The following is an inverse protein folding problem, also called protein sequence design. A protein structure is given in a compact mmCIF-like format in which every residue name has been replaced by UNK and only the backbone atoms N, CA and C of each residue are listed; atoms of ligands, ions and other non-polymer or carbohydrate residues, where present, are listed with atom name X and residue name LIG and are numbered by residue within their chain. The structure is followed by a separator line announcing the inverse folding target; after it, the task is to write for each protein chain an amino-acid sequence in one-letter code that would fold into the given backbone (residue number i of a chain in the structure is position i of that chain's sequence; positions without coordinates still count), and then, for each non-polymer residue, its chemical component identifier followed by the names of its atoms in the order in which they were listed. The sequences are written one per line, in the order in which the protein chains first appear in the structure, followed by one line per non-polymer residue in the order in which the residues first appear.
data_IF_788676903119
#
_entry.id   IF_788676903119
#
_cell.length_a   1.000
_cell.length_b   1.000
_cell.length_c   1.000
_cell.angle_alpha   90.00
_cell.angle_beta   90.00
_cell.angle_gamma   90.00
#
_symmetry.space_group_name_H-M   'P 1'
#
loop_
_entity.id
_entity.type
_entity.pdbx_description
1 polymer ?
#
# COMPACT_ATOMS: atom_id res chain seq x y z
N UNK A 1 -13.34 75.49 15.06
CA UNK A 1 -14.39 75.55 13.85
C UNK A 1 -13.95 73.76 13.54
N UNK A 2 -15.86 73.24 13.53
CA UNK A 2 -16.29 71.90 13.06
C UNK A 2 -16.01 71.64 11.62
N UNK A 3 -16.01 70.52 11.24
CA UNK A 3 -16.75 69.37 10.49
C UNK A 3 -15.84 68.10 10.31
N UNK A 4 -16.19 66.90 10.77
CA UNK A 4 -16.79 65.78 10.17
C UNK A 4 -16.07 64.97 9.78
N UNK A 5 -15.74 63.96 10.31
CA UNK A 5 -16.54 62.28 9.94
C UNK A 5 -16.07 61.80 8.75
N UNK A 6 -15.36 60.84 8.54
CA UNK A 6 -16.04 59.33 7.65
C UNK A 6 -15.18 58.09 8.57
N UNK A 7 -16.17 57.55 9.46
CA UNK A 7 -15.37 55.76 9.69
C UNK A 7 -14.99 55.13 8.90
N UNK A 8 -13.84 54.31 9.09
CA UNK A 8 -13.97 52.50 8.33
C UNK A 8 -12.95 52.01 9.24
N UNK A 9 -14.06 50.99 10.08
CA UNK A 9 -13.22 50.13 11.21
C UNK A 9 -13.10 48.87 10.19
N UNK A 10 -11.99 48.76 10.22
CA UNK A 10 -11.33 47.70 8.95
C UNK A 10 -10.77 46.53 10.42
N UNK A 11 -11.88 45.43 10.84
CA UNK A 11 -11.78 44.64 11.63
C UNK A 11 -10.66 43.46 11.51
N UNK A 12 -9.03 43.58 11.65
CA UNK A 12 -8.21 42.17 11.02
C UNK A 12 -8.74 41.08 11.98
N UNK A 13 -9.55 40.68 11.44
CA UNK A 13 -9.66 38.87 12.20
C UNK A 13 -8.73 38.31 11.63
N UNK A 14 -7.98 37.94 13.00
CA UNK A 14 -6.45 37.25 13.08
C UNK A 14 -7.55 35.60 13.20
N UNK A 15 -8.00 34.80 11.83
CA UNK A 15 -8.25 33.52 11.63
C UNK A 15 -7.22 32.60 12.12
N UNK A 16 -6.52 32.30 13.11
CA UNK A 16 -5.88 31.44 13.15
C UNK A 16 -6.61 30.30 12.90
N UNK A 17 -6.82 29.40 11.42
CA UNK A 17 -7.40 28.44 11.49
C UNK A 17 -6.49 27.71 11.87
N UNK A 18 -6.20 27.08 12.99
CA UNK A 18 -5.69 25.99 13.28
C UNK A 18 -6.60 24.76 13.07
N UNK A 19 -6.19 24.20 12.46
CA UNK A 19 -6.10 22.99 11.21
C UNK A 19 -5.59 22.30 12.58
N UNK A 20 -6.27 21.47 13.58
CA UNK A 20 -5.71 20.53 14.71
C UNK A 20 -5.62 18.95 13.37
N UNK A 21 -4.50 18.87 12.82
CA UNK A 21 -3.99 18.13 12.90
C UNK A 21 -4.33 17.09 13.90
N UNK A 22 -5.17 16.15 14.74
CA UNK A 22 -5.19 15.27 15.17
C UNK A 22 -4.01 14.39 15.02
N UNK A 23 -2.79 14.74 15.50
CA UNK A 23 -1.99 13.68 16.09
C UNK A 23 -2.55 12.42 16.80
N UNK A 24 -3.65 11.14 16.37
CA UNK A 24 -3.33 9.85 16.50
C UNK A 24 -2.31 9.64 16.83
N UNK A 25 -1.63 9.86 18.20
CA UNK A 25 -0.50 8.99 18.60
C UNK A 25 -1.27 7.79 18.82
N UNK A 26 -1.30 7.14 17.14
CA UNK A 26 -0.93 5.40 17.76
C UNK A 26 -0.24 5.15 18.41
N UNK A 27 0.08 4.45 19.92
CA UNK A 27 0.76 4.33 20.78
C UNK A 27 1.23 3.07 19.80
N UNK A 28 2.85 2.76 19.53
CA UNK A 28 3.15 1.57 19.72
C UNK A 28 2.69 0.70 20.80
N UNK A 29 1.46 -0.35 21.13
CA UNK A 29 1.53 -1.11 21.63
C UNK A 29 2.10 -2.06 21.02
N UNK A 30 3.28 -1.90 22.02
CA UNK A 30 4.39 -3.34 22.09
C UNK A 30 3.25 -4.43 22.99
N UNK A 31 2.34 -5.08 22.33
CA UNK A 31 1.00 -5.74 22.94
C UNK A 31 1.73 -7.03 23.70
N UNK A 32 3.36 -6.81 23.75
CA UNK A 32 3.28 -8.35 23.93
C UNK A 32 2.71 -9.51 23.28
N UNK A 33 2.16 -9.18 21.71
CA UNK A 33 1.28 -10.56 21.25
C UNK A 33 2.53 -11.44 20.89
N UNK A 34 3.13 -12.86 20.15
CA UNK A 34 3.97 -12.88 19.90
C UNK A 34 2.95 -14.01 18.28
N UNK A 35 3.49 -13.55 17.15
CA UNK A 35 3.08 -14.66 16.35
C UNK A 35 3.80 -15.41 16.10
N UNK A 36 2.92 -16.77 16.06
CA UNK A 36 2.93 -18.29 16.03
C UNK A 36 4.31 -18.02 14.31
N UNK A 37 4.99 -18.40 14.40
CA UNK A 37 5.63 -18.84 13.31
C UNK A 37 5.07 -20.13 12.44
N UNK A 38 4.14 -19.82 11.31
CA UNK A 38 3.47 -20.09 10.76
C UNK A 38 3.98 -20.35 9.17
N UNK A 39 3.64 -21.05 8.09
CA UNK A 39 4.29 -21.58 6.92
C UNK A 39 3.60 -20.99 5.57
N UNK A 40 4.28 -20.42 4.81
CA UNK A 40 3.84 -19.90 3.79
C UNK A 40 3.30 -20.90 2.86
N UNK A 41 1.67 -20.41 2.45
CA UNK A 41 1.15 -21.58 1.21
C UNK A 41 1.69 -21.22 -0.43
N UNK A 42 1.35 -21.89 -0.82
CA UNK A 42 1.73 -21.42 -2.33
C UNK A 42 0.17 -21.77 -3.17
N UNK A 43 -0.25 -20.68 -4.16
CA UNK A 43 -1.54 -20.13 -4.38
C UNK A 43 -1.46 -19.71 -5.90
N UNK A 44 -0.51 -20.52 -6.44
CA UNK A 44 -0.19 -20.29 -7.76
C UNK A 44 -1.27 -20.43 -9.13
N UNK A 45 -1.69 -22.08 -8.19
CA UNK A 45 -2.92 -22.59 -9.40
C UNK A 45 -3.97 -22.07 -8.92
N UNK A 46 -4.53 -21.61 -7.32
CA UNK A 46 -5.63 -20.84 -7.48
C UNK A 46 -5.73 -19.76 -7.99
N UNK A 47 -5.16 -18.79 -8.54
CA UNK A 47 -5.51 -17.60 -8.67
C UNK A 47 -4.92 -17.62 -10.21
N UNK A 48 -4.74 -18.88 -11.05
CA UNK A 48 -4.77 -18.99 -12.20
C UNK A 48 -6.42 -19.58 -12.50
N UNK A 49 -6.79 -20.20 -11.71
CA UNK A 49 -8.13 -20.78 -11.57
C UNK A 49 -9.23 -20.23 -11.07
N UNK A 50 -9.46 -19.58 -10.34
CA UNK A 50 -10.49 -18.84 -9.39
C UNK A 50 -10.34 -17.27 -10.42
N UNK A 51 -11.96 -17.03 -10.65
CA UNK A 51 -12.12 -16.00 -10.95
C UNK A 51 -12.73 -15.21 -9.69
N UNK A 52 -11.99 -14.37 -8.89
CA UNK A 52 -12.44 -13.23 -8.06
C UNK A 52 -12.97 -12.43 -8.50
N UNK A 53 -14.17 -11.68 -7.80
CA UNK A 53 -14.43 -10.86 -7.77
C UNK A 53 -14.01 -9.55 -7.38
N UNK A 54 -14.46 -8.69 -8.10
CA UNK A 54 -14.24 -7.35 -7.14
C UNK A 54 -15.57 -6.65 -6.14
N UNK A 55 -15.08 -6.23 -4.83
CA UNK A 55 -16.50 -5.94 -4.36
C UNK A 55 -16.48 -4.17 -4.50
N UNK A 56 -17.73 -4.06 -4.88
CA UNK A 56 -18.35 -2.55 -5.39
C UNK A 56 -18.03 -1.59 -4.34
N UNK A 57 -18.44 -2.26 -2.98
CA UNK A 57 -18.80 -1.40 -2.08
C UNK A 57 -17.92 -0.28 -1.14
N UNK A 58 -16.48 -0.23 -1.41
CA UNK A 58 -15.39 0.69 -0.77
C UNK A 58 -14.77 1.59 -2.03
N UNK A 59 -15.30 2.69 -1.82
CA UNK A 59 -14.71 3.95 -2.45
C UNK A 59 -14.24 4.50 -1.46
N UNK A 60 -12.87 4.66 -1.66
CA UNK A 60 -11.82 4.91 -1.32
C UNK A 60 -12.42 6.27 -0.73
N UNK A 61 -12.05 6.08 0.83
CA UNK A 61 -11.92 7.54 1.56
C UNK A 61 -11.06 8.68 0.70
N UNK A 62 -11.56 10.03 0.29
CA UNK A 62 -10.52 10.37 -0.89
C UNK A 62 -9.27 10.97 -0.01
N UNK A 63 -8.42 10.24 0.45
CA UNK A 63 -7.13 10.84 0.90
C UNK A 63 -6.62 11.61 0.21
N UNK A 64 -6.16 13.12 0.20
CA UNK A 64 -6.30 14.41 -0.40
C UNK A 64 -5.46 13.75 -2.12
N UNK A 65 -6.20 14.07 -2.52
CA UNK A 65 -5.84 13.95 -3.86
C UNK A 65 -4.65 14.96 -4.82
N UNK A 66 -3.47 14.40 -4.76
CA UNK A 66 -2.44 15.31 -5.53
C UNK A 66 -2.71 15.50 -6.84
N UNK A 67 -3.18 16.63 -7.54
CA UNK A 67 -3.68 16.76 -8.49
C UNK A 67 -3.09 17.58 -9.30
N UNK A 68 -1.67 16.53 -9.65
CA UNK A 68 -0.77 16.47 -10.43
C UNK A 68 -1.40 15.71 -11.83
N UNK A 69 -1.34 15.96 -13.39
CA UNK A 69 -1.19 15.51 -14.51
C UNK A 69 -0.69 13.85 -14.00
N UNK A 70 -0.64 13.27 -15.52
CA UNK A 70 0.30 11.80 -15.76
C UNK A 70 1.86 12.37 -15.33
N UNK A 71 2.01 12.14 -14.23
CA UNK A 71 3.17 11.96 -13.85
C UNK A 71 4.73 10.87 -13.51
N UNK A 72 5.38 10.67 -14.35
CA UNK A 72 6.76 10.01 -14.38
C UNK A 72 7.27 8.45 -13.45
N UNK A 73 6.54 9.32 -11.47
CA UNK A 73 6.65 8.38 -11.10
C UNK A 73 5.87 8.98 -10.02
N UNK A 74 5.58 7.47 -8.99
CA UNK A 74 4.91 7.96 -7.65
C UNK A 74 6.21 8.70 -6.77
N UNK A 75 5.89 9.23 -6.13
CA UNK A 75 6.92 10.31 -5.26
C UNK A 75 6.24 9.70 -4.10
N UNK A 76 7.35 9.44 -3.02
CA UNK A 76 7.37 9.40 -1.66
C UNK A 76 6.14 10.31 -1.01
N UNK A 77 5.45 9.56 -0.67
CA UNK A 77 3.91 10.29 0.12
C UNK A 77 2.99 9.99 -0.75
N UNK A 78 2.90 9.87 -1.82
CA UNK A 78 1.93 9.95 -2.74
C UNK A 78 0.71 8.63 -2.45
N UNK A 79 -0.38 9.29 -2.61
CA UNK A 79 -1.35 8.40 -2.61
C UNK A 79 -1.93 7.71 -3.79
N UNK A 80 -2.14 6.24 -3.60
CA UNK A 80 -2.69 5.65 -4.70
C UNK A 80 -4.51 4.40 -4.76
N UNK A 81 -5.05 4.29 -5.21
CA UNK A 81 -5.79 3.55 -4.68
C UNK A 81 -5.58 2.32 -5.81
N UNK A 82 -5.58 1.24 -5.20
CA UNK A 82 -5.51 -0.04 -5.69
C UNK A 82 -5.97 -1.15 -4.85
N UNK A 83 -5.92 -2.37 -5.72
CA UNK A 83 -6.68 -3.99 -5.16
C UNK A 83 -5.70 -4.34 -3.88
N UNK A 84 -6.75 -4.88 -3.21
CA UNK A 84 -5.89 -6.15 -1.92
C UNK A 84 -6.95 -6.91 -2.07
N UNK A 85 -6.40 -8.06 -1.88
CA UNK A 85 -7.07 -9.59 -1.65
C UNK A 85 -7.69 -9.79 -0.16
N UNK A 86 -9.19 -10.57 -0.35
CA UNK A 86 -9.46 -10.81 0.25
C UNK A 86 -9.99 -12.40 -0.15
N UNK A 87 -9.21 -13.58 0.54
CA UNK A 87 -8.82 -14.53 0.00
C UNK A 87 -10.25 -15.57 0.51
N UNK A 88 -10.24 -15.59 1.96
CA UNK A 88 -10.92 -15.95 2.62
C UNK A 88 -12.57 -15.85 2.17
N UNK A 89 -13.08 -14.54 2.03
CA UNK A 89 -14.42 -13.79 1.41
C UNK A 89 -14.39 -14.79 -0.20
N UNK A 90 -12.83 -14.40 -0.81
CA UNK A 90 -13.18 -14.92 -2.22
C UNK A 90 -13.22 -13.79 -3.36
N UNK A 91 -12.59 -12.71 -2.99
CA UNK A 91 -12.86 -11.16 -3.85
C UNK A 91 -11.70 -10.48 -3.47
N UNK A 92 -11.22 -8.91 -4.30
CA UNK A 92 -10.90 -8.13 -4.33
C UNK A 92 -11.62 -7.35 -4.02
N UNK A 93 -10.90 -6.45 -2.84
CA UNK A 93 -11.20 -4.71 -2.36
C UNK A 93 -10.76 -4.21 -2.74
N UNK A 94 -11.08 -2.82 -2.39
CA UNK A 94 -9.78 -2.04 -2.99
C UNK A 94 -9.77 -0.83 -1.57
N UNK A 95 -8.73 -0.17 -1.51
CA UNK A 95 -7.71 0.54 -0.74
C UNK A 95 -6.82 0.98 -1.12
N UNK A 96 -6.78 1.52 0.09
CA UNK A 96 -5.43 3.38 -0.41
C UNK A 96 -3.62 2.73 0.29
N UNK A 97 -3.42 3.07 -0.88
CA UNK A 97 -1.50 2.82 -0.50
C UNK A 97 -1.22 4.60 -0.40
N UNK A 98 0.19 4.13 0.11
CA UNK A 98 0.70 5.13 0.46
C UNK A 98 2.18 4.66 -0.22
N UNK A 99 2.83 5.91 -1.18
CA UNK A 99 4.25 5.40 -1.70
C UNK A 99 5.01 5.71 -1.04
N UNK A 100 5.97 4.73 -0.51
CA UNK A 100 7.16 4.66 0.46
C UNK A 100 8.35 5.02 0.06
N UNK A 101 8.23 4.16 -0.75
CA UNK A 101 9.92 4.56 -1.92
C UNK A 101 10.17 4.70 -3.46
N UNK A 102 10.69 5.70 -4.06
CA UNK A 102 10.57 5.11 -5.14
C UNK A 102 11.94 4.84 -5.60
N UNK A 103 12.51 3.66 -6.09
CA UNK A 103 13.88 3.03 -6.73
C UNK A 103 14.57 2.97 -8.19
N UNK A 104 15.16 2.63 -8.24
CA UNK A 104 15.76 2.38 -9.90
C UNK A 104 14.94 1.53 -11.02
N UNK A 105 14.16 0.36 -10.35
CA UNK A 105 13.28 -0.41 -11.16
C UNK A 105 11.96 -0.55 -10.74
N UNK A 106 11.99 -0.22 -9.35
CA UNK A 106 10.80 -0.64 -8.48
C UNK A 106 10.31 0.82 -8.01
N UNK A 107 8.62 0.78 -7.26
CA UNK A 107 7.94 1.49 -6.56
C UNK A 107 7.79 0.90 -5.20
N UNK A 108 7.94 1.12 -3.86
CA UNK A 108 7.03 0.55 -3.11
C UNK A 108 5.77 0.92 -2.53
N UNK A 109 4.80 0.77 -2.91
CA UNK A 109 3.67 1.13 -2.23
C UNK A 109 3.11 0.43 -0.96
N UNK A 110 2.60 0.74 0.06
CA UNK A 110 1.91 0.20 1.19
C UNK A 110 0.30 1.39 1.80
N UNK A 111 -0.04 -0.14 1.72
CA UNK A 111 -1.85 -0.37 2.50
C UNK A 111 -1.66 0.71 3.68
N UNK A 112 -1.97 2.29 3.80
CA UNK A 112 -2.48 2.64 4.52
C UNK A 112 -2.80 1.90 6.54
N UNK A 113 -2.14 2.58 7.36
CA UNK A 113 -1.81 2.02 8.65
C UNK A 113 -3.25 1.53 8.98
N UNK A 114 -4.71 2.13 8.86
CA UNK A 114 -5.41 2.09 9.57
C UNK A 114 -6.41 0.67 8.84
N UNK A 115 -5.91 -0.23 7.35
CA UNK A 115 -6.62 -0.63 6.61
C UNK A 115 -5.33 -1.75 6.62
N UNK A 116 -4.03 -1.86 7.48
CA UNK A 116 -3.38 -3.30 8.04
C UNK A 116 -4.07 -3.81 9.14
N UNK A 117 -4.90 -2.73 9.72
CA UNK A 117 -5.14 -3.57 11.49
C UNK A 117 -6.05 -4.79 10.69
N UNK A 118 -5.86 -5.79 11.76
CA UNK A 118 -6.80 -7.16 11.88
C UNK A 118 -8.61 -6.63 12.17
N UNK A 119 -9.43 -7.86 12.11
CA UNK A 119 -10.67 -7.60 12.44
C UNK A 119 -10.81 -7.13 14.19
N UNK A 120 -12.25 -6.38 14.34
CA UNK A 120 -12.37 -5.45 15.61
C UNK A 120 -12.62 -6.60 16.31
N UNK A 121 -11.82 -6.56 17.77
CA UNK A 121 -11.67 -7.20 18.68
C UNK A 121 -11.01 -8.29 18.85
N UNK A 122 -9.79 -8.14 17.28
CA UNK A 122 -8.35 -8.59 17.64
C UNK A 122 -7.82 -8.22 18.37
N UNK A 123 -6.46 -9.07 19.25
CA UNK A 123 -5.73 -8.80 19.88
C UNK A 123 -3.99 -8.55 19.54
N UNK A 124 -4.01 -8.91 18.20
CA UNK A 124 -2.71 -8.39 17.40
C UNK A 124 -2.54 -7.30 17.20
N UNK A 125 -1.52 -6.40 17.16
CA UNK A 125 -1.24 -5.18 17.09
C UNK A 125 -1.25 -4.99 15.61
N UNK A 126 -2.03 -4.24 14.80
CA UNK A 126 -1.68 -3.36 13.45
C UNK A 126 -0.28 -4.03 12.95
N UNK A 127 0.32 -4.20 12.22
CA UNK A 127 1.62 -4.18 11.51
C UNK A 127 2.04 -2.88 10.95
N UNK A 128 3.19 -2.62 11.85
CA UNK A 128 3.95 -1.51 11.62
C UNK A 128 5.35 -1.52 10.52
N UNK A 129 5.11 -0.98 9.44
CA UNK A 129 6.01 -0.93 8.65
C UNK A 129 7.02 0.48 8.71
N UNK A 130 8.22 -0.26 9.10
CA UNK A 130 9.34 0.99 9.20
C UNK A 130 10.07 1.08 7.79
N UNK A 131 10.31 2.48 8.29
CA UNK A 131 11.38 3.15 6.93
C UNK A 131 12.63 2.21 6.34
N UNK A 132 13.15 1.97 7.50
CA UNK A 132 14.49 0.84 7.43
C UNK A 132 14.23 -0.24 6.72
N UNK A 133 12.81 -0.91 7.16
CA UNK A 133 12.32 -1.75 6.62
C UNK A 133 12.12 -1.91 4.83
N UNK A 134 11.71 -0.33 4.28
CA UNK A 134 10.87 -0.37 3.19
C UNK A 134 12.47 0.35 2.36
N UNK A 135 13.32 0.64 3.28
CA UNK A 135 14.67 1.15 2.49
C UNK A 135 15.61 -0.21 2.36
N UNK A 136 15.74 -1.06 3.43
CA UNK A 136 15.83 -2.81 2.73
C UNK A 136 15.21 -3.45 1.89
N UNK A 137 14.06 -3.29 1.86
CA UNK A 137 13.06 -4.41 0.87
C UNK A 137 13.80 -3.76 -0.88
N UNK A 138 14.05 -2.13 -0.80
CA UNK A 138 14.06 -1.51 -2.16
C UNK A 138 15.81 -2.24 -2.66
N UNK A 139 16.52 -1.73 -1.53
CA UNK A 139 17.86 -2.17 -1.92
C UNK A 139 17.81 -3.74 -2.42
N UNK A 140 17.23 -4.40 -1.80
CA UNK A 140 17.24 -6.17 -2.17
C UNK A 140 17.06 -6.10 -3.83
N UNK A 141 15.69 -5.62 -3.60
CA UNK A 141 15.18 -5.35 -5.28
C UNK A 141 15.69 -5.19 -6.16
N UNK A 142 15.88 -4.04 -6.26
CA UNK A 142 17.02 -3.08 -6.83
C UNK A 142 18.57 -3.98 -7.08
N UNK A 143 19.14 -4.13 -6.44
CA UNK A 143 20.45 -4.76 -6.32
C UNK A 143 20.94 -6.24 -6.76
N UNK A 144 19.62 -7.01 -5.96
CA UNK A 144 19.73 -8.41 -5.99
C UNK A 144 18.57 -8.98 -6.63
N UNK A 145 17.39 -8.93 -6.62
CA UNK A 145 16.20 -9.67 -7.13
C UNK A 145 16.26 -9.40 -8.64
N UNK A 146 16.15 -7.89 -9.03
CA UNK A 146 15.87 -7.34 -10.65
C UNK A 146 17.03 -7.91 -11.49
N UNK A 147 18.26 -7.40 -11.24
CA UNK A 147 19.23 -8.14 -12.19
C UNK A 147 19.39 -9.67 -12.19
N UNK A 148 18.99 -10.61 -10.61
CA UNK A 148 19.21 -12.04 -11.09
C UNK A 148 17.70 -12.34 -11.55
N UNK A 149 16.65 -11.78 -11.50
CA UNK A 149 15.54 -12.78 -12.13
C UNK A 149 15.73 -12.18 -14.00
N UNK A 150 16.05 -10.67 -14.27
CA UNK A 150 16.08 -10.31 -15.26
C UNK A 150 17.54 -11.24 -16.26
N UNK A 151 18.28 -11.12 -15.22
CA UNK A 151 19.49 -12.24 -15.96
C UNK A 151 19.10 -13.54 -16.20
N UNK A 152 17.93 -14.59 -15.59
CA UNK A 152 17.70 -15.39 -15.48
C UNK A 152 16.57 -15.72 -16.21
N UNK A 153 15.38 -14.84 -16.64
CA UNK A 153 13.81 -15.25 -17.05
C UNK A 153 13.66 -13.94 -18.27
N UNK A 154 14.71 -13.32 -18.44
CA UNK A 154 14.67 -12.06 -19.16
C UNK A 154 14.21 -10.58 -18.26
N UNK A 155 14.24 -9.54 -19.29
CA UNK A 155 13.14 -8.44 -19.32
C UNK A 155 11.94 -8.41 -19.04
N UNK A 156 11.21 -7.96 -17.70
CA UNK A 156 9.92 -8.21 -17.51
C UNK A 156 9.27 -7.30 -18.90
N UNK A 157 7.79 -7.73 -19.32
CA UNK A 157 6.73 -7.52 -20.17
C UNK A 157 6.41 -5.64 -20.16
N UNK A 158 6.81 -4.53 -20.96
CA UNK A 158 6.75 -3.35 -20.15
C UNK A 158 5.31 -3.25 -20.25
N UNK A 159 4.83 -2.22 -19.19
CA UNK A 159 3.83 -1.76 -18.34
C UNK A 159 4.08 -0.76 -17.92
N UNK A 160 3.41 0.42 -18.45
CA UNK A 160 3.73 1.46 -17.82
C UNK A 160 1.86 2.05 -17.41
N UNK A 161 1.36 2.03 -16.81
CA UNK A 161 0.01 2.07 -16.58
C UNK A 161 -0.62 2.69 -17.50
N UNK A 162 -0.55 3.19 -18.97
CA UNK A 162 -1.38 3.82 -19.87
C UNK A 162 -2.40 3.01 -20.65
N UNK A 163 -2.38 1.66 -20.55
CA UNK A 163 -3.45 0.62 -20.78
C UNK A 163 -4.27 0.49 -19.45
N UNK A 164 -3.91 0.99 -18.48
CA UNK A 164 -5.37 0.43 -17.41
C UNK A 164 -6.40 0.65 -17.63
N UNK A 165 -7.58 -0.57 -16.80
CA UNK A 165 -8.51 -0.58 -17.44
C UNK A 165 -9.59 0.45 -16.31
N UNK A 166 -9.23 0.83 -15.46
CA UNK A 166 -9.56 2.22 -14.71
C UNK A 166 -9.48 3.60 -14.47
N UNK A 167 -8.15 3.69 -15.77
CA UNK A 167 -7.47 4.87 -16.44
C UNK A 167 -6.74 6.30 -15.36
N UNK A 168 -6.16 7.01 -15.88
CA UNK A 168 -5.46 7.62 -14.88
C UNK A 168 -6.10 8.53 -14.04
N UNK A 169 -7.57 8.56 -13.17
CA UNK A 169 -7.92 9.57 -12.87
C UNK A 169 -7.16 9.80 -11.07
N UNK A 170 -6.61 10.87 -10.20
CA UNK A 170 -6.59 10.60 -9.19
C UNK A 170 -7.67 10.22 -8.67
N UNK A 171 -7.52 9.12 -7.48
CA UNK A 171 -6.43 8.75 -6.84
C UNK A 171 -6.02 7.68 -7.50
N UNK A 172 -6.25 6.77 -8.77
CA UNK A 172 -5.70 6.07 -9.63
C UNK A 172 -5.10 6.15 -10.65
N UNK A 173 -4.26 7.02 -10.04
CA UNK A 173 -3.19 7.44 -11.32
C UNK A 173 -1.92 6.19 -11.37
N UNK A 174 -1.92 5.62 -12.37
CA UNK A 174 -0.67 4.30 -12.36
C UNK A 174 0.12 4.39 -13.51
N UNK A 175 0.24 5.85 -13.87
CA UNK A 175 1.52 5.75 -15.00
C UNK A 175 2.57 6.22 -14.66
N UNK A 176 3.64 5.34 -15.00
CA UNK A 176 4.98 5.40 -14.64
C UNK A 176 5.74 5.26 -16.51
N UNK A 177 6.33 6.38 -16.53
CA UNK A 177 6.50 5.88 -17.97
C UNK A 177 8.37 5.18 -18.29
N UNK A 178 8.56 4.93 -16.94
CA UNK A 178 9.91 4.19 -16.92
C UNK A 178 9.58 2.51 -16.90
N UNK A 179 8.46 2.35 -16.65
CA UNK A 179 7.49 1.18 -16.63
C UNK A 179 8.20 0.10 -15.51
N UNK A 180 8.67 0.79 -14.45
CA UNK A 180 9.07 0.63 -12.98
C UNK A 180 7.88 -0.28 -12.77
N UNK A 181 8.58 -1.52 -10.98
CA UNK A 181 7.30 -2.42 -11.23
C UNK A 181 6.89 -2.36 -10.00
N UNK A 182 5.79 -2.40 -9.51
CA UNK A 182 4.96 -1.69 -8.24
C UNK A 182 4.52 -3.05 -7.34
N UNK A 183 5.72 -2.75 -6.43
CA UNK A 183 5.39 -3.33 -5.52
C UNK A 183 4.28 -3.34 -4.02
N UNK A 184 3.29 -3.71 -4.20
CA UNK A 184 2.13 -3.21 -3.18
C UNK A 184 2.42 -4.70 -1.48
N UNK A 185 2.43 -3.73 -0.91
CA UNK A 185 2.61 -4.17 0.39
C UNK A 185 0.87 -4.34 1.36
N UNK A 186 0.47 -5.26 1.59
CA UNK A 186 -1.19 -4.53 2.30
C UNK A 186 -1.13 -6.06 3.04
N UNK A 187 -1.86 -5.93 4.02
CA UNK A 187 -3.01 -7.08 4.92
C UNK A 187 -3.68 -8.46 4.78
N UNK A 188 -2.96 -9.40 3.70
CA UNK A 188 -3.84 -10.29 2.78
C UNK A 188 -5.12 -10.54 3.81
N UNK A 189 -6.33 -10.59 3.32
CA UNK A 189 -7.40 -11.42 4.74
C UNK A 189 -7.42 -12.64 3.80
N UNK A 190 -6.39 -13.59 4.27
CA UNK A 190 -6.77 -15.20 4.00
C UNK A 190 -7.17 -15.78 5.81
N UNK A 191 -7.06 -17.22 5.85
CA UNK A 191 -7.73 -17.54 7.05
C UNK A 191 -6.71 -17.20 7.77
N UNK A 192 -5.80 -16.77 7.85
CA UNK A 192 -4.95 -16.37 9.17
C UNK A 192 -5.43 -14.51 9.93
N UNK A 193 -5.39 -14.30 8.53
CA UNK A 193 -6.36 -12.54 8.66
C UNK A 193 -7.13 -12.60 9.98
N UNK A 194 -8.30 -14.07 9.66
CA UNK A 194 -9.24 -14.26 10.75
C UNK A 194 -9.33 -14.93 11.79
N UNK A 195 -8.43 -15.90 11.60
CA UNK A 195 -7.80 -16.67 12.89
C UNK A 195 -6.51 -16.97 13.24
N UNK A 196 -6.26 -16.32 14.07
CA UNK A 196 -4.80 -16.22 14.45
C UNK A 196 -4.05 -17.31 14.80
N UNK A 197 -4.71 -18.56 15.19
CA UNK A 197 -4.12 -19.94 15.34
C UNK A 197 -4.40 -20.71 13.36
N UNK A 198 -4.36 -20.10 13.02
CA UNK A 198 -4.42 -21.16 11.34
C UNK A 198 -3.02 -20.98 11.02
N UNK A 199 -2.23 -22.26 11.15
CA UNK A 199 -1.12 -22.26 10.84
C UNK A 199 -0.36 -22.43 9.15
N UNK A 200 -1.35 -21.32 8.48
CA UNK A 200 -0.53 -21.03 6.98
C UNK A 200 -0.98 -20.01 7.02
N UNK A 201 -0.49 -19.09 6.15
CA UNK A 201 -0.79 -17.33 5.88
C UNK A 201 -0.32 -17.05 3.84
N UNK A 202 -0.68 -16.40 3.45
CA UNK A 202 -0.15 -16.17 1.52
C UNK A 202 0.88 -14.95 2.20
N UNK A 203 1.89 -15.64 2.23
CA UNK A 203 3.27 -14.32 1.87
C UNK A 203 3.31 -13.57 0.80
N UNK A 204 2.24 -13.59 -0.39
CA UNK A 204 2.47 -12.40 -1.10
C UNK A 204 1.89 -13.56 -2.60
N UNK A 205 1.76 -12.80 -3.87
CA UNK A 205 0.89 -13.99 -5.06
C UNK A 205 1.20 -12.66 -5.85
N UNK A 206 1.06 -13.09 -7.08
CA UNK A 206 0.82 -12.22 -8.64
C UNK A 206 -0.67 -12.53 -8.78
N UNK A 207 -1.82 -11.48 -9.71
CA UNK A 207 -2.62 -11.67 -9.74
C UNK A 207 -3.04 -11.15 -11.10
N UNK A 208 -3.64 -11.71 -12.32
CA UNK A 208 -3.11 -11.43 -13.63
C UNK A 208 -4.38 -10.01 -13.43
N UNK A 209 -5.14 -10.43 -12.54
CA UNK A 209 -6.44 -9.35 -12.74
C UNK A 209 -5.84 -7.98 -12.37
N UNK A 210 -4.70 -7.94 -11.38
CA UNK A 210 -4.25 -6.89 -10.82
C UNK A 210 -3.59 -5.94 -12.21
N UNK A 211 -2.65 -7.19 -12.80
CA UNK A 211 -1.97 -6.45 -13.93
C UNK A 211 -3.35 -6.03 -15.00
N UNK A 212 -4.16 -6.34 -15.19
CA UNK A 212 -5.08 -6.17 -16.07
C UNK A 212 -6.05 -4.67 -15.82
N UNK A 213 -5.54 -4.67 -14.45
CA UNK A 213 -6.69 -3.19 -14.90
C UNK A 213 -5.54 -2.08 -13.88
N UNK A 214 -4.54 -2.00 -13.23
CA UNK A 214 -3.36 -1.42 -13.61
C UNK A 214 -2.35 -1.08 -14.60
N UNK A 215 -2.60 -2.05 -15.56
CA UNK A 215 -1.36 -1.79 -16.28
C UNK A 215 0.43 -1.64 -15.81
N UNK A 216 0.49 -2.68 -14.54
CA UNK A 216 1.97 -2.21 -14.43
C UNK A 216 2.51 -3.89 -13.88
N UNK A 217 3.69 -4.31 -13.52
CA UNK A 217 4.46 -5.48 -13.77
C UNK A 217 3.87 -5.20 -12.21
N UNK A 218 3.59 -6.13 -10.84
CA UNK A 218 2.73 -5.93 -9.95
C UNK A 218 3.37 -7.18 -8.61
N UNK A 219 3.73 -6.75 -7.89
CA UNK A 219 4.60 -8.04 -6.77
C UNK A 219 3.55 -7.62 -5.95
N UNK A 220 2.74 -8.16 -4.99
CA UNK A 220 1.42 -8.43 -3.92
C UNK A 220 2.42 -8.71 -2.74
N UNK A 221 2.62 -8.28 -1.54
CA UNK A 221 3.09 -8.69 -0.46
C UNK A 221 2.29 -8.74 0.88
N UNK A 222 2.49 -9.62 1.92
CA UNK A 222 1.65 -9.68 3.17
C UNK A 222 2.49 -9.34 4.19
N UNK A 223 2.07 -8.21 4.89
CA UNK A 223 2.43 -7.65 5.93
C UNK A 223 2.15 -8.24 7.56
N UNK A 224 1.86 -9.61 7.42
CA UNK A 224 1.87 -10.37 8.43
C UNK A 224 3.02 -10.83 9.02
N UNK A 225 3.52 -10.66 10.45
CA UNK A 225 4.43 -10.64 11.61
C UNK A 225 5.72 -9.95 10.50
N UNK A 226 5.48 -8.83 9.90
CA UNK A 226 6.35 -7.93 9.13
C UNK A 226 7.98 -7.68 10.07
N UNK A 227 7.30 -7.38 11.04
CA UNK A 227 8.50 -6.74 11.94
C UNK A 227 9.53 -8.14 12.02
N UNK A 228 9.04 -9.23 12.11
CA UNK A 228 10.14 -9.94 12.37
C UNK A 228 10.41 -10.91 10.69
N UNK A 229 10.14 -10.52 9.57
CA UNK A 229 10.34 -11.67 8.59
C UNK A 229 11.00 -10.95 7.79
N UNK A 230 11.04 -9.29 7.55
CA UNK A 230 11.70 -8.06 7.00
C UNK A 230 12.97 -7.09 7.56
N UNK A 231 13.27 -6.91 6.99
CA UNK A 231 14.22 -6.43 7.13
C UNK A 231 16.10 -7.09 7.78
N UNK A 232 17.08 -6.23 8.21
CA UNK A 232 18.12 -6.84 8.31
C UNK A 232 18.14 -7.59 9.58
N UNK A 233 17.33 -7.25 10.08
CA UNK A 233 17.29 -7.99 12.02
C UNK A 233 16.19 -9.16 11.49
N UNK A 234 15.74 -9.14 10.38
CA UNK A 234 14.76 -9.98 10.69
C UNK A 234 14.89 -11.86 11.07
N UNK A 235 13.84 -11.72 12.12
CA UNK A 235 14.40 -13.14 12.96
C UNK A 235 13.45 -14.50 12.41
N UNK A 236 12.96 -14.22 11.70
CA UNK A 236 11.88 -15.06 10.84
C UNK A 236 12.01 -14.88 8.92
N UNK A 237 13.06 -14.90 8.62
CA UNK A 237 12.73 -14.65 7.22
C UNK A 237 12.36 -15.92 6.13
N UNK A 238 11.11 -15.70 5.19
CA UNK A 238 10.64 -16.74 4.77
C UNK A 238 10.79 -16.84 3.39
#
# INVERSE_FOLDING_TARGET
MKKKLVTTLLIAVLTFSSFGMALVSMANANTGYEFPDVEPIRLDAKFRETAYGIQSDITPASAGASSVGPRSAGSVGDMMVALSLDDYNGYYFWTTFECRAAGTFAEIWVQVEVDLAYPEGDPRPTPVITDDQITYLMAEFDNTIYPITTAYFGDPDFHDGSFSAWGNVPPRNYYEEEGKSMILVSNVRDEAYYDRDYPYYIAGFYSPTFEDYIDRNIISIDSHDWAKRVGPDGSRPN
#
